data_IF_620490493127
#
_entry.id   IF_620490493127
#
_cell.length_a   1.000
_cell.length_b   1.000
_cell.length_c   1.000
_cell.angle_alpha   90.00
_cell.angle_beta   90.00
_cell.angle_gamma   90.00
#
_symmetry.space_group_name_H-M   'P 1'
#
loop_
_entity.id
_entity.type
_entity.pdbx_description
1 polymer ?
#
# COMPACT_ATOMS: atom_id res chain seq x y z
N UNK A 1 -57.99 -31.11 22.63
CA UNK A 1 -56.79 -32.08 22.75
C UNK A 1 -55.81 -32.42 22.04
N UNK A 2 -54.87 -32.03 22.21
CA UNK A 2 -53.32 -32.65 22.18
C UNK A 2 -52.52 -31.26 22.74
N UNK A 3 -51.36 -31.62 23.60
CA UNK A 3 -50.52 -30.61 24.28
C UNK A 3 -49.54 -30.94 23.83
N UNK A 4 -48.25 -30.62 24.30
CA UNK A 4 -47.02 -30.15 23.90
C UNK A 4 -46.55 -29.14 24.64
N UNK A 5 -45.51 -29.05 25.80
CA UNK A 5 -44.57 -28.16 26.26
C UNK A 5 -43.40 -28.50 25.97
N UNK A 6 -42.56 -27.53 25.52
CA UNK A 6 -40.81 -27.76 25.82
C UNK A 6 -40.26 -26.53 26.09
N UNK A 7 -39.66 -26.52 27.43
CA UNK A 7 -38.75 -25.97 28.24
C UNK A 7 -37.53 -25.45 27.32
N UNK A 8 -36.95 -24.21 27.24
CA UNK A 8 -35.47 -24.51 26.73
C UNK A 8 -34.97 -23.38 28.01
N UNK A 9 -34.18 -23.77 28.09
CA UNK A 9 -32.64 -23.05 29.41
C UNK A 9 -31.84 -22.31 28.67
N UNK A 10 -31.29 -20.88 29.06
CA UNK A 10 -30.41 -20.77 29.64
C UNK A 10 -29.14 -19.66 28.58
N UNK A 11 -28.72 -18.78 28.92
CA UNK A 11 -27.42 -18.61 28.43
C UNK A 11 -27.14 -17.03 28.51
N UNK A 12 -26.98 -16.14 29.24
CA UNK A 12 -26.81 -14.87 29.01
C UNK A 12 -25.28 -14.98 28.73
N UNK A 13 -24.41 -14.71 27.30
CA UNK A 13 -23.13 -14.64 26.89
C UNK A 13 -23.07 -13.54 27.70
N UNK A 14 -22.26 -12.67 28.52
CA UNK A 14 -21.62 -11.39 28.77
C UNK A 14 -20.28 -11.60 28.20
N UNK A 15 -20.53 -11.30 26.91
CA UNK A 15 -18.83 -11.14 26.62
C UNK A 15 -18.27 -9.77 26.93
N UNK A 16 -17.20 -10.33 27.49
CA UNK A 16 -15.84 -9.62 28.77
C UNK A 16 -15.47 -8.82 27.64
N UNK A 17 -14.89 -8.08 27.86
CA UNK A 17 -14.44 -6.61 27.09
C UNK A 17 -12.76 -7.15 26.49
N UNK A 18 -12.48 -6.82 25.41
CA UNK A 18 -11.24 -7.01 24.60
C UNK A 18 -11.31 -5.67 24.31
N UNK A 19 -10.57 -4.81 24.75
CA UNK A 19 -9.60 -3.62 24.67
C UNK A 19 -8.59 -4.28 23.74
N UNK A 20 -8.27 -4.74 22.37
CA UNK A 20 -7.43 -4.97 21.65
C UNK A 20 -7.58 -3.55 21.02
N UNK A 21 -6.64 -2.72 21.88
CA UNK A 21 -5.64 -1.39 20.53
C UNK A 21 -4.70 -2.63 19.68
N UNK A 22 -5.43 -2.49 18.38
CA UNK A 22 -5.08 -2.64 17.60
C UNK A 22 -3.70 -1.79 17.01
N UNK A 23 -2.41 -1.60 17.64
CA UNK A 23 -1.27 -1.18 17.33
C UNK A 23 -0.95 -2.77 16.35
N UNK A 24 -1.45 -2.79 15.12
CA UNK A 24 -0.77 -3.04 14.33
C UNK A 24 0.42 -2.42 14.28
N UNK A 25 1.51 -3.06 14.82
CA UNK A 25 3.01 -2.86 14.55
C UNK A 25 3.20 -3.77 13.47
N UNK A 26 2.80 -2.87 12.29
CA UNK A 26 3.05 -3.15 10.80
C UNK A 26 4.81 -3.52 10.94
N UNK A 27 5.01 -4.39 11.09
CA UNK A 27 6.17 -5.08 10.94
C UNK A 27 6.89 -4.73 9.64
N UNK A 28 7.85 -3.85 9.93
CA UNK A 28 8.22 -3.85 8.45
C UNK A 28 8.96 -4.37 7.51
N UNK A 29 7.63 -4.78 6.95
CA UNK A 29 7.41 -5.64 5.91
C UNK A 29 7.92 -5.19 4.75
N UNK A 30 9.08 -5.83 3.96
CA UNK A 30 9.25 -5.22 2.47
C UNK A 30 8.03 -5.37 1.63
N UNK A 31 7.27 -4.91 1.44
CA UNK A 31 6.17 -4.72 0.36
C UNK A 31 6.30 -4.48 -1.48
N UNK A 32 6.23 -5.78 -1.69
CA UNK A 32 6.34 -5.93 -3.27
C UNK A 32 5.20 -5.50 -4.22
N UNK A 33 5.88 -4.81 -4.85
CA UNK A 33 4.65 -3.89 -5.56
C UNK A 33 5.25 -4.16 -7.18
N UNK A 34 3.87 -4.27 -8.14
CA UNK A 34 3.89 -4.31 -9.67
C UNK A 34 3.44 -2.63 -9.96
N UNK A 35 4.33 -2.02 -10.97
CA UNK A 35 4.19 -0.94 -11.43
C UNK A 35 3.67 -1.14 -12.73
N UNK A 36 2.93 -0.85 -13.26
CA UNK A 36 2.85 -0.63 -14.87
C UNK A 36 2.18 1.04 -15.70
N UNK A 37 2.30 1.11 -16.65
CA UNK A 37 1.82 2.18 -17.38
C UNK A 37 0.46 2.06 -17.92
N UNK A 38 -0.98 2.79 -17.76
CA UNK A 38 -2.00 2.90 -18.12
C UNK A 38 -2.03 2.94 -19.46
N UNK A 39 -2.71 1.84 -20.39
CA UNK A 39 -2.49 1.49 -21.87
C UNK A 39 -1.40 0.90 -22.31
N UNK A 40 -0.37 0.53 -21.53
CA UNK A 40 1.07 -0.64 -21.83
C UNK A 40 0.56 -1.67 -21.27
N UNK A 41 1.37 -2.98 -22.11
CA UNK A 41 1.10 -4.12 -21.01
C UNK A 41 2.61 -4.60 -20.33
N UNK A 42 3.63 -3.43 -20.63
CA UNK A 42 4.42 -3.44 -19.72
C UNK A 42 4.70 -3.42 -18.37
N UNK A 43 5.46 -3.73 -17.61
CA UNK A 43 4.95 -4.16 -15.89
C UNK A 43 6.69 -4.34 -15.30
N UNK A 44 6.70 -3.84 -13.96
CA UNK A 44 8.04 -3.81 -13.25
C UNK A 44 8.16 -3.72 -12.18
N UNK A 45 8.63 -5.04 -11.73
CA UNK A 45 8.40 -4.74 -9.79
C UNK A 45 8.94 -3.66 -9.07
N UNK A 46 8.72 -2.79 -8.38
CA UNK A 46 8.56 -2.40 -7.38
C UNK A 46 9.03 -2.66 -5.86
N UNK A 47 10.07 -2.38 -4.75
CA UNK A 47 9.94 -2.91 -3.45
C UNK A 47 10.42 -1.57 -2.45
N UNK A 48 9.33 -1.65 -1.39
CA UNK A 48 9.34 -1.29 -0.31
C UNK A 48 10.51 -1.73 0.91
N UNK A 49 11.62 -0.84 1.39
CA UNK A 49 12.28 -1.63 1.94
C UNK A 49 12.34 -1.08 3.66
N UNK A 50 13.12 -0.74 4.65
CA UNK A 50 13.25 -0.36 5.84
C UNK A 50 12.82 1.10 6.06
N UNK A 51 11.52 1.56 6.78
CA UNK A 51 11.96 2.91 7.06
C UNK A 51 13.28 3.43 8.26
N UNK A 52 13.77 4.63 6.76
CA UNK A 52 14.56 4.81 7.81
C UNK A 52 14.90 6.58 8.45
N UNK A 53 13.59 6.82 8.35
CA UNK A 53 13.00 8.19 9.00
C UNK A 53 11.11 8.26 8.68
N UNK A 54 11.09 8.70 9.67
CA UNK A 54 9.54 8.99 9.24
C UNK A 54 8.40 9.14 8.20
N UNK A 55 7.97 8.18 8.00
CA UNK A 55 7.48 8.00 6.50
C UNK A 55 8.61 7.83 4.99
N UNK A 56 9.73 7.67 5.70
CA UNK A 56 10.65 7.47 4.60
C UNK A 56 11.22 6.00 4.50
N UNK A 57 10.97 5.26 3.63
CA UNK A 57 11.33 4.13 3.43
C UNK A 57 12.65 3.85 2.46
N UNK A 58 13.49 3.11 2.91
CA UNK A 58 13.93 2.83 1.07
C UNK A 58 13.37 2.21 -0.03
N UNK A 59 13.59 2.58 -1.35
CA UNK A 59 13.01 1.82 -2.41
C UNK A 59 14.31 1.25 -3.63
N UNK A 60 13.73 0.09 -4.06
CA UNK A 60 14.38 -1.00 -5.04
C UNK A 60 13.64 -0.81 -6.06
N UNK A 61 13.80 0.21 -7.42
CA UNK A 61 13.17 -0.22 -8.62
C UNK A 61 13.70 -0.92 -9.66
N UNK A 62 12.80 -1.78 -10.32
CA UNK A 62 13.48 -2.76 -11.03
C UNK A 62 14.48 -2.44 -12.36
N UNK A 63 15.69 -2.40 -12.59
CA UNK A 63 15.89 -1.57 -13.78
C UNK A 63 15.26 -1.49 -15.46
N UNK A 64 14.53 -2.62 -15.37
CA UNK A 64 13.21 -2.55 -16.42
C UNK A 64 12.85 -1.29 -16.61
N UNK A 65 11.88 -0.81 -15.51
CA UNK A 65 11.23 0.47 -14.95
C UNK A 65 11.37 1.56 -15.78
N UNK A 66 12.40 1.66 -16.46
CA UNK A 66 12.34 3.05 -17.69
C UNK A 66 12.33 2.59 -18.81
N UNK A 67 11.27 1.88 -18.85
CA UNK A 67 10.67 1.18 -20.29
C UNK A 67 9.24 2.05 -19.71
N UNK A 68 8.96 2.31 -18.72
CA UNK A 68 7.38 2.75 -17.76
C UNK A 68 7.56 4.20 -17.68
N UNK A 69 8.75 4.52 -17.50
CA UNK A 69 8.93 5.85 -16.76
C UNK A 69 10.84 6.05 -17.11
N UNK A 70 11.03 6.15 -17.89
CA UNK A 70 12.66 6.91 -18.08
C UNK A 70 13.32 7.94 -17.07
N UNK A 71 13.84 6.98 -15.95
CA UNK A 71 15.18 8.16 -14.71
C UNK A 71 13.93 7.61 -13.64
N UNK A 72 13.16 6.70 -13.72
CA UNK A 72 12.17 6.14 -12.28
C UNK A 72 13.33 4.96 -11.50
N UNK A 73 13.97 4.75 -12.44
CA UNK A 73 15.38 3.73 -11.72
C UNK A 73 16.03 4.47 -10.95
N UNK A 74 15.99 5.51 -10.66
CA UNK A 74 17.06 6.32 -10.23
C UNK A 74 16.73 6.69 -8.70
N UNK A 75 15.00 6.16 -8.46
CA UNK A 75 14.38 6.33 -7.24
C UNK A 75 14.88 5.37 -6.09
N UNK A 76 15.50 6.04 -5.13
CA UNK A 76 15.73 4.84 -4.07
C UNK A 76 14.72 5.23 -2.44
N UNK A 77 13.90 6.06 -2.79
CA UNK A 77 13.14 6.12 -1.28
C UNK A 77 12.05 6.66 -1.62
N UNK A 78 10.68 5.66 -0.81
CA UNK A 78 9.51 6.08 -1.12
C UNK A 78 9.20 6.81 0.41
N UNK A 79 8.49 8.31 -0.10
CA UNK A 79 8.03 8.84 1.43
C UNK A 79 6.45 8.51 1.03
N UNK A 80 5.84 8.35 2.10
CA UNK A 80 4.52 8.73 2.57
C UNK A 80 4.23 9.96 3.09
N UNK A 81 3.45 10.87 2.69
CA UNK A 81 3.20 12.38 2.92
C UNK A 81 1.63 12.29 4.05
N UNK A 82 1.44 13.23 4.60
CA UNK A 82 0.66 13.20 5.34
C UNK A 82 -0.64 13.71 4.96
N UNK A 83 -0.74 14.08 3.40
CA UNK A 83 -1.97 13.94 2.92
C UNK A 83 -2.17 12.15 2.33
N UNK A 84 -2.02 11.74 2.77
CA UNK A 84 -1.73 9.87 2.03
C UNK A 84 -1.08 9.38 0.81
N UNK A 85 -0.50 10.50 -0.06
CA UNK A 85 0.22 10.44 -1.15
C UNK A 85 1.93 9.68 -0.71
N UNK A 86 1.86 8.53 -1.68
CA UNK A 86 3.37 8.40 -2.04
C UNK A 86 4.50 9.29 -3.26
N UNK A 87 5.36 9.84 -2.88
CA UNK A 87 6.60 10.50 -3.84
C UNK A 87 7.83 9.32 -3.82
N UNK A 88 8.14 8.97 -5.10
CA UNK A 88 9.64 8.73 -5.21
C UNK A 88 10.69 9.59 -5.60
N UNK A 89 11.68 9.57 -4.82
CA UNK A 89 12.74 10.12 -4.81
C UNK A 89 14.31 9.65 -5.15
N UNK A 90 15.02 10.45 -5.65
CA UNK A 90 16.14 9.80 -5.18
C UNK A 90 17.28 10.19 -4.26
N UNK A 91 16.74 11.63 -3.54
CA UNK A 91 17.20 12.21 -2.73
C UNK A 91 16.18 11.72 -1.18
N UNK A 92 15.17 11.19 -1.36
CA UNK A 92 14.53 11.42 -0.19
C UNK A 92 13.41 12.73 -0.26
N UNK A 93 13.34 13.71 -0.90
CA UNK A 93 13.11 15.44 -1.00
C UNK A 93 12.74 15.59 -2.12
N UNK A 94 13.39 15.21 -3.79
CA UNK A 94 12.50 15.64 -5.08
C UNK A 94 11.87 14.82 -5.38
N UNK A 95 10.43 14.52 -5.92
CA UNK A 95 9.80 13.55 -6.15
C UNK A 95 10.22 13.28 -8.10
N UNK A 96 10.12 11.96 -8.24
CA UNK A 96 10.99 11.84 -9.83
C UNK A 96 9.02 11.25 -10.10
N UNK A 97 8.29 10.81 -9.03
CA UNK A 97 6.96 10.29 -9.50
C UNK A 97 6.30 10.63 -7.98
N UNK A 98 4.86 11.00 -8.11
CA UNK A 98 4.13 10.92 -6.93
C UNK A 98 2.29 10.63 -7.52
N UNK A 99 2.31 9.36 -6.23
CA UNK A 99 0.81 8.59 -6.36
C UNK A 99 -0.09 9.07 -4.85
N UNK A 100 -1.58 9.24 -5.86
CA UNK A 100 -2.21 8.61 -4.68
C UNK A 100 -2.84 7.76 -4.50
N UNK A 101 -3.70 7.55 -3.57
CA UNK A 101 -4.56 6.35 -3.34
C UNK A 101 -5.54 5.99 -4.12
N UNK A 102 -5.52 4.90 -4.96
CA UNK A 102 -6.56 4.67 -6.10
C UNK A 102 -7.70 3.95 -5.04
N UNK A 103 -9.27 3.78 -5.56
CA UNK A 103 -9.67 2.92 -4.96
C UNK A 103 -9.58 1.66 -5.37
N UNK A 104 -9.11 1.05 -4.24
CA UNK A 104 -8.77 -0.29 -3.96
C UNK A 104 -7.61 -0.28 -3.24
N UNK A 105 -6.50 -1.28 -2.99
CA UNK A 105 -5.33 -1.58 -2.31
C UNK A 105 -4.05 -1.03 -3.36
N UNK A 106 -4.23 -0.03 -3.67
CA UNK A 106 -2.88 0.79 -4.80
C UNK A 106 -2.92 2.15 -4.91
N UNK A 107 -2.25 2.63 -5.92
CA UNK A 107 -1.69 3.92 -5.91
C UNK A 107 -2.13 4.28 -7.61
N UNK A 108 -2.12 5.24 -8.07
CA UNK A 108 -2.26 6.20 -9.04
C UNK A 108 -1.56 7.30 -9.50
N UNK A 109 -0.62 7.42 -10.49
CA UNK A 109 0.40 8.32 -10.20
C UNK A 109 -0.37 9.93 -10.94
N UNK A 110 -0.20 11.23 -10.15
CA UNK A 110 -0.81 12.04 -10.98
C UNK A 110 0.51 13.01 -11.35
N UNK A 111 1.76 12.60 -11.30
CA UNK A 111 2.64 13.33 -11.38
C UNK A 111 3.65 12.57 -11.93
N UNK A 112 4.20 12.78 -12.79
CA UNK A 112 3.88 13.42 -14.27
C UNK A 112 2.50 12.91 -14.83
N UNK A 113 1.94 14.12 -15.30
CA UNK A 113 0.71 13.30 -15.99
C UNK A 113 0.66 12.58 -16.91
N UNK A 114 1.88 12.03 -17.67
CA UNK A 114 1.95 10.94 -18.40
C UNK A 114 3.00 10.64 -18.40
N UNK A 115 3.45 9.03 -18.59
CA UNK A 115 1.98 8.19 -19.04
C UNK A 115 1.43 8.00 -17.07
N UNK A 116 0.62 7.59 -17.33
CA UNK A 116 -0.29 7.38 -15.83
C UNK A 116 0.28 6.05 -15.48
N UNK A 117 0.73 5.99 -14.32
CA UNK A 117 1.36 5.10 -13.56
C UNK A 117 0.70 4.22 -12.41
N UNK A 118 0.04 2.67 -12.71
CA UNK A 118 -0.62 2.24 -11.12
C UNK A 118 0.59 1.49 -10.50
N UNK A 119 0.18 1.53 -9.20
CA UNK A 119 1.35 0.92 -8.51
C UNK A 119 0.26 0.07 -7.66
N UNK A 120 0.93 -1.37 -7.73
CA UNK A 120 -0.31 -2.42 -6.88
C UNK A 120 0.38 -3.57 -6.52
N UNK A 121 -0.20 -3.77 -4.82
CA UNK A 121 0.55 -5.07 -4.03
C UNK A 121 0.82 -6.39 -5.03
N UNK A 122 1.91 -7.05 -4.44
CA UNK A 122 1.59 -7.93 -5.68
C UNK A 122 1.05 -9.63 -5.67
#
# INVERSE_FOLDING_TARGET
MCMAVAALAGGVQLVHGGSGESIASETTSSDSFRLTANGDEAACAVRRGAEVSHGVSLLSVATNCRKLLPGIERAKFWREQADGTVAFSENGIDPIVTFSVADGDGYESYAPVAPLLALNNE
#
